data_IF_711468971559
#
_entry.id   IF_711468971559
#
_cell.length_a   1.000
_cell.length_b   1.000
_cell.length_c   1.000
_cell.angle_alpha   90.00
_cell.angle_beta   90.00
_cell.angle_gamma   90.00
#
_symmetry.space_group_name_H-M   'P 1'
#
loop_
_entity.id
_entity.type
_entity.pdbx_description
1 polymer ?
#
# COMPACT_ATOMS: atom_id res chain seq x y z
N UNK A 1 -4.91 -32.27 -7.50
CA UNK A 1 -5.68 -33.65 -6.71
C UNK A 1 -7.52 -32.38 -6.83
N UNK A 2 -8.29 -33.28 -7.20
CA UNK A 2 -9.50 -32.46 -7.54
C UNK A 2 -10.11 -33.22 -6.23
N UNK A 3 -11.15 -32.68 -5.80
CA UNK A 3 -11.54 -32.93 -4.92
C UNK A 3 -13.69 -33.06 -5.30
N UNK A 4 -14.36 -33.72 -5.73
CA UNK A 4 -15.76 -33.64 -6.06
C UNK A 4 -16.58 -33.97 -4.80
N UNK A 5 -17.61 -33.02 -4.12
CA UNK A 5 -17.87 -33.68 -2.58
C UNK A 5 -19.46 -33.26 -3.59
N UNK A 6 -20.14 -34.45 -3.42
CA UNK A 6 -21.23 -35.28 -3.57
C UNK A 6 -22.10 -34.61 -2.18
N UNK A 7 -22.96 -34.29 -1.89
CA UNK A 7 -23.80 -33.59 -0.52
C UNK A 7 -24.72 -34.93 -0.36
N UNK A 8 -24.30 -36.17 1.00
CA UNK A 8 -25.69 -36.86 1.23
C UNK A 8 -26.45 -36.02 2.64
N UNK A 9 -27.27 -35.81 2.60
CA UNK A 9 -27.65 -34.93 3.75
C UNK A 9 -28.48 -35.66 5.32
N UNK A 10 -27.40 -34.74 5.97
CA UNK A 10 -27.39 -35.67 7.68
C UNK A 10 -28.29 -34.54 8.59
N UNK A 11 -28.65 -34.80 9.11
CA UNK A 11 -29.79 -34.17 10.08
C UNK A 11 -29.06 -33.04 11.01
N UNK A 12 -29.87 -31.76 11.35
CA UNK A 12 -29.57 -30.64 11.74
C UNK A 12 -29.37 -30.60 13.09
N UNK A 13 -28.43 -29.73 13.41
CA UNK A 13 -28.38 -29.41 14.96
C UNK A 13 -28.97 -27.93 15.78
N UNK A 14 -29.26 -27.99 16.25
CA UNK A 14 -30.38 -26.84 17.32
C UNK A 14 -29.46 -25.46 16.66
N UNK A 15 -30.73 -24.15 16.20
CA UNK A 15 -30.02 -23.01 16.08
C UNK A 15 -29.82 -22.27 17.26
N UNK A 16 -28.35 -21.86 17.56
CA UNK A 16 -28.18 -21.21 18.70
C UNK A 16 -28.63 -19.33 18.35
N UNK A 17 -29.16 -19.16 19.15
CA UNK A 17 -30.19 -17.14 19.36
C UNK A 17 -28.93 -16.83 19.31
N UNK A 18 -28.37 -16.52 18.22
CA UNK A 18 -27.14 -15.07 17.95
C UNK A 18 -28.12 -13.91 17.01
N UNK A 19 -28.15 -12.90 17.11
CA UNK A 19 -28.59 -12.27 16.69
C UNK A 19 -28.21 -12.18 15.51
N UNK A 20 -28.82 -11.57 14.15
CA UNK A 20 -28.35 -11.73 12.92
C UNK A 20 -27.25 -10.36 12.94
N UNK A 21 -26.66 -10.57 11.61
CA UNK A 21 -25.22 -9.07 11.93
C UNK A 21 -26.02 -8.22 11.70
N UNK A 22 -26.02 -6.86 12.11
CA UNK A 22 -26.75 -5.72 11.26
C UNK A 22 -26.41 -5.54 10.06
N UNK A 23 -27.71 -5.18 9.43
CA UNK A 23 -28.27 -5.77 7.90
C UNK A 23 -27.13 -3.71 7.41
N UNK A 24 -26.23 -4.08 6.82
CA UNK A 24 -25.30 -2.82 6.05
C UNK A 24 -26.54 -2.45 5.60
N UNK A 25 -27.03 -1.03 5.77
CA UNK A 25 -27.78 -0.41 5.80
C UNK A 25 -27.01 0.45 4.65
N UNK A 26 -26.15 -0.17 3.44
CA UNK A 26 -24.85 0.37 2.54
C UNK A 26 -25.32 1.12 1.58
N UNK A 27 -25.10 2.61 2.47
CA UNK A 27 -24.76 3.68 1.30
C UNK A 27 -23.40 2.96 0.85
N UNK A 28 -23.06 2.49 -0.32
CA UNK A 28 -21.70 2.25 -0.54
C UNK A 28 -20.90 3.71 -0.83
N UNK A 29 -20.19 3.90 0.64
CA UNK A 29 -19.29 4.59 0.76
C UNK A 29 -17.99 4.51 -0.65
N UNK A 30 -18.29 5.50 -1.42
CA UNK A 30 -17.30 5.48 -2.91
C UNK A 30 -15.92 5.44 -1.77
N UNK A 31 -15.05 4.65 -2.26
CA UNK A 31 -13.52 4.94 -1.22
C UNK A 31 -13.22 6.47 -2.33
N UNK A 32 -12.90 7.11 -2.12
CA UNK A 32 -11.74 8.39 -1.91
C UNK A 32 -10.82 8.05 -2.34
N UNK A 33 -10.12 9.04 -3.90
CA UNK A 33 -9.07 8.70 -3.96
C UNK A 33 -8.52 10.10 -4.27
N UNK A 34 -7.29 10.33 -4.09
CA UNK A 34 -6.01 11.69 -4.48
C UNK A 34 -6.96 12.42 -5.61
N UNK A 35 -7.80 11.66 -6.97
CA UNK A 35 -8.00 12.83 -7.92
C UNK A 35 -9.81 13.57 -7.12
N UNK A 36 -10.17 12.70 -5.94
CA UNK A 36 -11.02 13.79 -5.43
C UNK A 36 -10.70 14.99 -4.59
N UNK A 37 -9.93 15.19 -4.37
CA UNK A 37 -9.10 16.14 -3.26
C UNK A 37 -8.38 16.98 -4.30
N UNK A 38 -8.46 18.69 -3.18
CA UNK A 38 -8.33 19.44 -4.15
C UNK A 38 -6.65 19.80 -3.22
N UNK A 39 -5.89 19.75 -4.48
CA UNK A 39 -4.30 18.96 -3.61
C UNK A 39 -2.94 20.79 -4.34
N UNK A 40 -3.83 21.82 -4.72
CA UNK A 40 -3.31 22.38 -5.33
C UNK A 40 -2.70 23.11 -3.84
N UNK A 41 -1.18 23.85 -3.73
CA UNK A 41 -0.96 24.58 -2.71
C UNK A 41 -0.67 23.63 -1.34
N UNK A 42 -1.17 21.77 -1.85
CA UNK A 42 -1.33 21.27 -0.34
C UNK A 42 0.12 19.97 -0.32
N UNK A 43 0.62 19.89 0.64
CA UNK A 43 1.78 18.70 0.55
C UNK A 43 1.29 17.66 0.62
N UNK A 44 1.47 16.38 -0.22
CA UNK A 44 0.50 15.59 0.05
C UNK A 44 1.74 14.35 0.75
N UNK A 45 1.33 13.86 1.58
CA UNK A 45 2.32 12.44 2.21
C UNK A 45 2.12 11.54 1.43
N UNK A 46 2.61 10.91 0.54
CA UNK A 46 2.03 9.93 -0.18
C UNK A 46 3.01 8.31 0.06
N UNK A 47 2.06 6.92 0.75
CA UNK A 47 3.16 5.69 0.63
C UNK A 47 2.75 4.78 -0.30
N UNK A 48 4.32 4.96 -0.69
CA UNK A 48 4.14 3.67 -1.91
C UNK A 48 4.95 2.73 -1.64
N UNK A 49 4.74 1.39 -2.56
CA UNK A 49 5.63 0.32 -2.38
C UNK A 49 6.72 0.34 -3.60
N UNK A 50 7.97 0.85 -3.52
CA UNK A 50 9.15 0.19 -3.78
C UNK A 50 10.12 -0.35 -3.16
N UNK A 51 9.19 -1.52 -3.19
CA UNK A 51 10.18 -2.39 -2.23
C UNK A 51 10.66 -3.80 -3.53
N UNK A 52 11.39 -2.60 -4.65
CA UNK A 52 11.68 -3.57 -6.04
C UNK A 52 13.30 -4.17 -6.30
N UNK A 53 13.29 -5.06 -6.69
CA UNK A 53 14.38 -6.06 -6.54
C UNK A 53 15.29 -5.07 -7.28
N UNK A 54 16.95 -5.42 -6.56
CA UNK A 54 17.85 -4.43 -6.84
C UNK A 54 18.98 -5.30 -7.14
N UNK A 55 19.82 -4.86 -8.23
CA UNK A 55 21.12 -5.42 -8.74
C UNK A 55 22.09 -5.78 -7.82
N UNK A 56 23.02 -6.50 -8.04
CA UNK A 56 24.20 -6.80 -7.16
C UNK A 56 25.34 -4.87 -6.68
N UNK A 57 25.13 -4.39 -7.84
CA UNK A 57 25.69 -3.13 -7.78
C UNK A 57 24.61 -2.30 -7.45
N UNK A 58 23.69 -2.35 -6.36
CA UNK A 58 22.78 -1.18 -6.14
C UNK A 58 22.28 -0.66 -6.99
N UNK A 59 21.36 -0.95 -8.00
CA UNK A 59 20.78 -0.22 -9.50
C UNK A 59 19.37 -1.51 -9.43
N UNK A 60 18.08 -0.20 -9.51
CA UNK A 60 16.76 -0.84 -9.42
C UNK A 60 17.47 -1.55 -10.98
N UNK A 61 16.61 -3.21 -10.32
CA UNK A 61 16.69 -4.45 -11.29
C UNK A 61 15.44 -4.36 -12.14
N UNK A 62 14.56 -3.84 -11.91
CA UNK A 62 12.67 -4.12 -11.74
C UNK A 62 12.27 -2.46 -11.58
N UNK A 63 11.39 -2.09 -12.53
CA UNK A 63 11.29 -0.44 -12.15
C UNK A 63 9.62 -0.52 -12.29
N UNK A 64 8.93 -2.32 -12.35
CA UNK A 64 7.57 -2.14 -12.38
C UNK A 64 6.58 -1.66 -11.15
N UNK A 65 6.77 -1.83 -10.36
CA UNK A 65 6.24 -0.94 -9.11
C UNK A 65 6.26 0.69 -8.96
N UNK A 66 7.97 1.21 -9.50
CA UNK A 66 7.89 2.45 -9.97
C UNK A 66 6.79 2.97 -10.35
N UNK A 67 7.20 2.10 -11.72
CA UNK A 67 5.52 3.10 -12.70
C UNK A 67 4.79 2.45 -12.22
N UNK A 68 3.73 1.86 -11.84
CA UNK A 68 2.68 1.78 -11.34
C UNK A 68 2.72 2.78 -10.29
N UNK A 69 3.08 3.37 -9.76
CA UNK A 69 2.72 4.56 -8.91
C UNK A 69 2.58 6.11 -9.42
N UNK A 70 3.39 6.34 -10.88
CA UNK A 70 3.30 7.00 -12.03
C UNK A 70 2.36 8.04 -11.73
N UNK A 71 1.00 6.73 -12.38
CA UNK A 71 -0.27 7.84 -12.56
C UNK A 71 -0.79 8.50 -10.91
N UNK A 72 -0.61 8.04 -10.02
CA UNK A 72 -0.75 8.95 -8.64
C UNK A 72 0.45 10.10 -8.33
N UNK A 73 1.46 9.70 -8.38
CA UNK A 73 2.46 10.80 -8.79
C UNK A 73 1.89 12.20 -9.55
N UNK A 74 1.35 11.38 -10.91
CA UNK A 74 1.16 12.97 -11.80
C UNK A 74 -0.12 13.31 -11.11
N UNK A 75 -0.98 12.40 -10.91
CA UNK A 75 -2.06 13.75 -10.47
C UNK A 75 -1.94 14.68 -9.63
N UNK A 76 -0.52 14.65 -8.28
CA UNK A 76 -0.49 15.22 -7.83
C UNK A 76 0.16 16.56 -7.99
N UNK A 77 1.11 16.08 -9.10
CA UNK A 77 2.48 16.84 -9.05
C UNK A 77 1.51 18.05 -10.57
N UNK A 78 0.99 17.49 -11.35
CA UNK A 78 0.20 18.59 -12.47
C UNK A 78 -0.75 19.42 -12.04
N UNK A 79 -1.19 18.78 -10.83
CA UNK A 79 -2.50 19.73 -10.23
C UNK A 79 -2.13 20.91 -9.43
N UNK A 80 -0.17 20.99 -8.95
CA UNK A 80 0.21 22.11 -8.41
C UNK A 80 0.31 21.74 -7.10
N UNK A 81 0.46 20.36 -6.67
CA UNK A 81 0.47 19.99 -5.49
C UNK A 81 1.87 19.55 -4.73
N UNK A 82 2.70 19.76 -3.79
CA UNK A 82 3.91 19.30 -3.57
C UNK A 82 3.80 17.46 -2.61
N UNK A 83 4.84 16.28 -3.21
CA UNK A 83 4.94 15.31 -3.38
C UNK A 83 5.65 14.77 -1.91
N UNK A 84 5.48 14.39 -0.92
CA UNK A 84 6.64 13.89 -0.24
C UNK A 84 5.96 12.38 -0.30
N UNK A 85 6.89 11.40 -0.67
CA UNK A 85 6.91 10.10 -1.10
C UNK A 85 7.37 9.30 0.23
N UNK A 86 6.82 8.30 1.01
CA UNK A 86 7.06 7.37 1.66
C UNK A 86 7.34 5.88 1.17
N UNK A 87 8.21 5.25 1.43
CA UNK A 87 8.35 3.74 1.05
C UNK A 87 9.25 2.78 1.85
N UNK A 88 9.51 1.58 1.80
CA UNK A 88 10.46 0.58 2.34
C UNK A 88 11.24 0.26 1.06
N UNK A 89 11.93 -0.15 1.65
CA UNK A 89 13.12 -1.10 0.52
C UNK A 89 13.68 -2.47 1.85
N UNK A 90 13.53 -3.55 1.20
CA UNK A 90 14.12 -4.71 1.74
C UNK A 90 13.73 -5.08 3.41
N UNK A 91 14.60 -5.72 4.20
CA UNK A 91 14.29 -6.08 5.43
C UNK A 91 15.71 -5.66 6.10
N UNK A 92 15.79 -4.13 6.24
CA UNK A 92 16.83 -4.26 7.27
C UNK A 92 16.53 -4.03 8.57
N UNK A 93 16.86 -4.18 9.64
CA UNK A 93 16.54 -4.44 10.99
C UNK A 93 15.98 -3.07 12.11
N UNK A 94 16.26 -2.06 11.69
CA UNK A 94 15.60 -0.97 11.95
C UNK A 94 16.46 -0.21 13.06
N UNK A 95 18.02 -0.59 12.80
CA UNK A 95 18.92 0.27 13.51
C UNK A 95 19.56 1.26 12.60
N UNK A 96 19.37 1.68 11.78
CA UNK A 96 19.96 3.06 11.01
C UNK A 96 19.95 2.63 9.58
N UNK A 97 20.52 3.72 8.95
CA UNK A 97 20.85 3.38 7.60
C UNK A 97 21.82 2.51 7.27
N UNK A 98 21.60 1.57 6.17
CA UNK A 98 22.19 0.91 5.85
C UNK A 98 22.29 0.79 4.16
N UNK A 99 23.48 1.37 3.40
CA UNK A 99 23.40 1.59 2.03
C UNK A 99 22.98 0.53 1.15
N UNK A 100 22.96 -0.77 1.12
CA UNK A 100 22.37 -1.70 0.18
C UNK A 100 20.45 -1.49 0.31
N UNK A 101 20.13 -0.93 1.69
CA UNK A 101 18.70 -0.51 1.77
C UNK A 101 18.19 0.69 1.36
N UNK A 102 18.80 1.51 0.73
CA UNK A 102 18.87 2.92 0.46
C UNK A 102 17.87 3.45 -0.73
N UNK A 103 16.94 4.05 -0.62
CA UNK A 103 16.07 4.56 -1.36
C UNK A 103 16.51 5.43 -2.20
N UNK A 104 18.22 5.92 -2.63
CA UNK A 104 18.61 6.78 -3.36
C UNK A 104 18.52 5.96 -4.78
N UNK A 105 18.99 5.14 -5.21
CA UNK A 105 18.89 4.63 -6.49
C UNK A 105 17.41 4.36 -7.03
N UNK A 106 16.42 4.24 -5.71
CA UNK A 106 14.99 4.32 -6.82
C UNK A 106 14.23 6.06 -6.77
N UNK A 107 14.80 6.94 -6.02
CA UNK A 107 14.74 8.20 -6.32
C UNK A 107 15.16 8.57 -7.24
N UNK A 108 16.46 8.37 -7.94
CA UNK A 108 17.37 8.43 -9.02
C UNK A 108 16.33 8.14 -10.27
N UNK A 109 15.56 6.12 -9.95
CA UNK A 109 14.87 6.04 -11.55
C UNK A 109 13.50 6.68 -11.19
N UNK A 110 12.66 7.20 -10.31
CA UNK A 110 11.87 7.40 -10.27
C UNK A 110 12.04 9.31 -11.01
N UNK A 111 12.83 9.78 -11.16
CA UNK A 111 13.13 10.72 -11.31
C UNK A 111 13.48 10.74 -12.81
N UNK A 112 14.06 9.76 -13.49
CA UNK A 112 14.40 9.33 -15.06
C UNK A 112 13.13 8.98 -15.60
N UNK A 113 12.25 8.45 -14.73
CA UNK A 113 10.80 8.10 -15.52
C UNK A 113 9.39 9.39 -15.33
N UNK A 114 10.09 10.21 -14.49
CA UNK A 114 8.89 11.61 -14.79
C UNK A 114 9.28 12.52 -15.73
N UNK A 115 10.99 12.66 -15.76
CA UNK A 115 11.42 13.34 -16.75
C UNK A 115 10.99 14.81 -16.60
N UNK A 116 10.07 15.61 -17.88
CA UNK A 116 9.33 17.04 -17.82
C UNK A 116 8.42 16.79 -16.85
N UNK A 117 7.87 15.89 -15.90
CA UNK A 117 6.82 16.28 -15.13
C UNK A 117 7.70 16.45 -14.16
N UNK A 118 8.36 16.12 -13.69
CA UNK A 118 9.81 17.05 -12.64
C UNK A 118 11.25 17.20 -13.40
N UNK A 119 11.45 18.45 -13.58
CA UNK A 119 12.15 18.84 -14.00
C UNK A 119 13.35 19.32 -13.13
N UNK A 120 13.10 19.54 -11.68
CA UNK A 120 14.11 19.61 -10.95
C UNK A 120 14.51 18.20 -10.12
N UNK A 121 13.83 16.87 -10.83
CA UNK A 121 13.85 15.35 -10.52
C UNK A 121 13.37 14.93 -8.82
N UNK A 122 13.98 13.88 -8.54
CA UNK A 122 13.11 13.96 -7.54
C UNK A 122 14.32 14.09 -6.18
N UNK A 123 14.13 15.25 -5.44
CA UNK A 123 14.79 15.30 -4.17
C UNK A 123 15.00 14.03 -3.44
N UNK A 124 15.97 14.18 -2.71
CA UNK A 124 16.56 13.18 -1.69
C UNK A 124 17.21 13.33 -0.88
N UNK A 125 16.70 13.92 0.44
CA UNK A 125 18.14 14.75 1.01
C UNK A 125 18.68 14.55 1.97
N UNK A 126 18.76 12.96 2.73
CA UNK A 126 19.11 12.88 3.88
C UNK A 126 19.20 11.50 3.62
N UNK A 127 19.74 10.52 4.65
CA UNK A 127 19.60 9.25 5.01
C UNK A 127 19.14 8.63 6.16
N UNK A 128 18.32 9.52 6.42
CA UNK A 128 17.23 9.27 7.53
C UNK A 128 15.73 10.13 6.94
N UNK A 129 14.55 9.30 7.30
CA UNK A 129 13.40 9.68 7.16
C UNK A 129 12.78 10.98 7.52
N UNK A 130 13.52 11.08 8.97
CA UNK A 130 12.64 11.69 9.93
C UNK A 130 13.74 12.61 10.65
N UNK A 131 14.64 13.30 10.24
CA UNK A 131 15.64 13.92 10.77
C UNK A 131 15.22 15.70 10.41
N UNK A 132 16.01 16.19 11.23
CA UNK A 132 16.32 17.81 10.50
C UNK A 132 16.42 18.09 9.17
N UNK A 133 17.58 17.81 8.51
CA UNK A 133 17.50 17.71 7.15
C UNK A 133 16.34 17.35 6.49
N UNK A 134 15.59 16.05 6.71
CA UNK A 134 14.34 15.71 6.03
C UNK A 134 13.29 16.84 5.95
N UNK A 135 13.28 17.05 7.04
CA UNK A 135 12.20 17.92 7.49
C UNK A 135 12.39 19.38 7.31
N UNK A 136 13.37 19.75 7.00
CA UNK A 136 13.63 21.12 6.42
C UNK A 136 14.16 21.27 4.92
N UNK A 137 13.91 19.82 4.01
CA UNK A 137 13.90 19.83 2.59
C UNK A 137 12.44 19.49 2.39
N UNK A 138 11.38 18.92 3.46
CA UNK A 138 9.94 18.91 2.81
C UNK A 138 9.42 20.86 3.15
N UNK A 139 9.69 21.35 4.24
CA UNK A 139 9.28 22.56 4.40
C UNK A 139 10.06 23.49 3.30
N UNK A 140 10.66 23.09 2.67
CA UNK A 140 11.36 24.18 1.29
C UNK A 140 10.14 23.35 -0.07
N UNK A 141 10.19 22.44 0.46
CA UNK A 141 9.38 22.10 -0.57
C UNK A 141 8.02 23.08 -1.60
N UNK A 142 8.48 23.22 -3.00
CA UNK A 142 7.70 24.08 -3.88
C UNK A 142 6.66 23.48 -4.70
N UNK A 143 5.22 23.82 -4.94
CA UNK A 143 4.53 23.49 -5.56
C UNK A 143 5.07 22.40 -6.79
N UNK A 144 4.42 21.68 -7.24
CA UNK A 144 4.50 20.47 -8.27
C UNK A 144 6.16 20.14 -8.36
N UNK A 145 6.52 20.00 -7.25
CA UNK A 145 7.89 18.97 -7.23
C UNK A 145 7.76 17.72 -5.59
N UNK A 146 8.51 16.64 -6.09
CA UNK A 146 8.55 15.83 -5.66
C UNK A 146 9.50 15.49 -4.52
N UNK A 147 10.45 15.16 -3.55
CA UNK A 147 10.84 14.45 -2.89
C UNK A 147 10.46 13.32 -1.77
N UNK A 148 11.83 12.47 -2.26
CA UNK A 148 11.68 10.86 -1.21
C UNK A 148 12.26 10.89 -0.30
N UNK A 149 11.90 10.27 0.60
CA UNK A 149 12.25 10.23 2.38
C UNK A 149 12.83 8.75 2.25
N UNK A 150 14.16 8.81 2.73
CA UNK A 150 15.02 7.45 3.05
C UNK A 150 13.93 6.28 3.31
N UNK A 151 14.22 5.05 3.43
CA UNK A 151 13.71 3.57 3.99
C UNK A 151 13.12 4.01 5.40
N UNK A 152 11.84 3.87 4.84
CA UNK A 152 11.50 3.98 6.95
C UNK A 152 11.69 2.93 7.54
N UNK A 153 12.06 1.55 7.14
CA UNK A 153 12.71 0.31 7.36
C UNK A 153 13.90 0.56 8.34
N UNK A 154 14.33 1.81 8.20
CA UNK A 154 15.77 2.38 8.77
C UNK A 154 15.38 2.62 10.20
N UNK A 155 13.90 2.65 10.58
CA UNK A 155 13.70 2.64 12.19
C UNK A 155 12.76 1.49 12.26
N UNK A 156 12.79 1.31 13.48
CA UNK A 156 11.76 0.19 14.16
C UNK A 156 10.72 0.45 14.60
N UNK A 157 10.75 1.79 14.48
CA UNK A 157 8.77 2.23 15.09
C UNK A 157 7.94 2.36 13.77
N UNK A 158 8.61 2.01 12.57
CA UNK A 158 8.04 1.79 10.69
C UNK A 158 7.22 0.16 11.54
N UNK A 159 7.86 -0.38 11.82
CA UNK A 159 7.41 -2.13 11.87
C UNK A 159 6.49 -2.03 13.32
N UNK A 160 7.28 -1.41 14.12
CA UNK A 160 6.11 -1.44 15.45
C UNK A 160 4.79 -0.33 15.98
N UNK A 161 4.80 0.46 14.44
CA UNK A 161 3.82 0.86 14.73
C UNK A 161 3.86 2.25 15.51
N UNK A 162 5.08 2.62 15.54
CA UNK A 162 5.15 3.44 16.77
C UNK A 162 4.42 4.61 16.30
N UNK A 163 4.00 5.42 17.66
CA UNK A 163 3.11 6.91 17.67
C UNK A 163 4.06 7.88 17.52
N UNK A 164 4.91 7.78 18.41
CA UNK A 164 5.85 9.02 17.80
C UNK A 164 6.54 9.20 16.73
N UNK A 165 7.40 8.31 15.94
CA UNK A 165 7.44 8.09 14.43
C UNK A 165 6.55 8.77 13.57
N UNK A 166 5.21 8.05 13.88
CA UNK A 166 4.50 8.35 12.97
C UNK A 166 3.92 9.51 13.29
N UNK A 167 3.73 10.37 14.46
CA UNK A 167 3.17 11.85 14.18
C UNK A 167 4.76 12.79 13.70
N UNK A 168 6.03 11.97 13.32
CA UNK A 168 6.63 13.62 12.77
C UNK A 168 6.68 12.99 11.54
N UNK A 169 6.37 11.29 10.86
CA UNK A 169 5.55 11.58 9.67
C UNK A 169 4.78 12.25 9.55
N UNK A 170 3.53 12.49 9.86
CA UNK A 170 2.35 13.37 9.48
C UNK A 170 2.44 14.71 9.47
N UNK A 171 3.45 15.09 10.31
CA UNK A 171 3.45 16.69 9.97
C UNK A 171 4.59 17.07 9.06
N UNK A 172 4.58 16.03 8.04
CA UNK A 172 5.09 16.52 6.42
C UNK A 172 3.68 16.74 5.32
N UNK A 173 2.85 16.32 5.72
CA UNK A 173 1.85 16.59 5.04
C UNK A 173 0.24 17.08 5.24
N UNK A 174 -0.14 17.44 4.41
CA UNK A 174 -1.38 18.51 4.74
C UNK A 174 -2.83 17.45 4.10
N UNK A 175 -2.33 16.36 3.84
CA UNK A 175 -2.81 15.33 2.59
C UNK A 175 -2.34 13.78 3.00
N UNK A 176 -2.92 12.54 3.45
CA UNK A 176 -2.35 11.37 3.69
C UNK A 176 -3.11 10.74 2.26
N UNK A 177 -2.16 9.95 1.38
CA UNK A 177 -1.94 9.20 0.43
C UNK A 177 -1.87 7.91 0.63
N UNK A 178 -2.08 6.96 0.52
CA UNK A 178 -1.86 5.30 0.44
C UNK A 178 -1.94 4.61 -0.76
N UNK A 179 -0.77 4.70 -1.50
CA UNK A 179 -0.98 4.40 -3.06
C UNK A 179 -0.05 3.01 -2.69
N UNK A 180 0.24 2.11 -1.51
CA UNK A 180 0.90 0.98 -1.40
C UNK A 180 -0.05 0.08 -0.87
N UNK A 181 -0.99 -0.67 -1.62
CA UNK A 181 -2.01 -2.39 -1.59
C UNK A 181 -1.43 -3.22 -1.01
N UNK A 182 -0.30 -3.44 -1.36
CA UNK A 182 0.52 -4.88 -1.12
C UNK A 182 0.93 -4.60 0.62
N UNK A 183 1.01 -3.62 0.97
CA UNK A 183 1.64 -3.01 2.35
C UNK A 183 0.36 -3.43 3.10
N UNK A 184 -1.08 -2.98 2.68
CA UNK A 184 -2.57 -2.65 3.72
C UNK A 184 -2.55 -3.98 4.62
N UNK A 185 -2.05 -4.87 4.68
CA UNK A 185 -2.52 -6.28 5.25
C UNK A 185 -1.44 -6.13 6.82
N UNK A 186 -0.29 -5.01 6.89
CA UNK A 186 0.06 -4.93 8.11
C UNK A 186 -0.01 -3.64 8.73
N UNK A 187 0.07 -3.32 9.97
CA UNK A 187 -0.29 -2.06 10.87
C UNK A 187 1.31 -1.83 10.99
N UNK A 188 1.59 -1.08 10.00
CA UNK A 188 2.98 -0.38 9.80
C UNK A 188 2.64 0.80 10.39
N UNK A 189 3.78 1.81 10.72
CA UNK A 189 3.39 3.45 11.19
C UNK A 189 3.00 4.11 10.03
N UNK A 190 3.76 3.72 9.00
CA UNK A 190 3.64 4.55 7.96
C UNK A 190 1.98 4.50 7.22
N UNK A 191 1.56 3.21 7.23
CA UNK A 191 0.07 2.93 7.22
C UNK A 191 -0.81 3.07 7.98
N UNK A 192 -0.78 2.94 9.11
CA UNK A 192 -1.64 2.80 10.25
C UNK A 192 -1.55 4.07 11.34
N UNK A 193 -0.35 4.16 12.12
CA UNK A 193 -0.71 5.36 12.75
C UNK A 193 -0.41 6.49 11.97
N UNK A 194 0.57 6.80 11.28
CA UNK A 194 0.67 7.75 10.90
C UNK A 194 -0.88 8.52 10.29
N UNK A 195 -1.71 7.82 9.22
CA UNK A 195 -3.19 8.49 8.91
C UNK A 195 -3.60 8.98 10.25
N UNK A 196 -3.66 8.11 11.27
CA UNK A 196 -4.48 8.34 12.54
C UNK A 196 -3.66 9.84 12.95
N UNK A 197 -2.32 9.85 13.22
CA UNK A 197 -2.23 10.91 14.03
C UNK A 197 -2.96 12.34 12.93
N UNK A 198 -2.89 12.36 11.20
CA UNK A 198 -4.10 13.33 10.46
C UNK A 198 -5.20 13.15 10.79
N UNK A 199 -6.13 12.94 11.71
CA UNK A 199 -7.07 13.41 12.26
C UNK A 199 -7.38 14.64 11.45
N UNK A 200 -8.56 14.82 11.21
CA UNK A 200 -9.49 16.29 10.52
C UNK A 200 -8.37 16.50 9.25
N UNK A 201 -7.69 15.76 8.85
CA UNK A 201 -6.64 16.13 7.41
C UNK A 201 -7.79 14.93 6.27
N UNK A 202 -7.22 15.49 4.92
CA UNK A 202 -8.12 13.90 3.78
C UNK A 202 -6.88 13.14 3.84
N UNK A 203 -7.88 11.78 4.23
CA UNK A 203 -7.01 10.54 3.58
C UNK A 203 -7.70 9.57 2.88
N UNK A 204 -6.82 9.84 1.91
CA UNK A 204 -7.19 8.56 0.12
C UNK A 204 -6.44 7.71 0.03
N UNK A 205 -7.13 7.14 -0.89
CA UNK A 205 -5.99 6.08 -1.63
C UNK A 205 -5.82 6.69 -3.03
N UNK A 206 -4.71 6.51 -3.26
CA UNK A 206 -3.98 6.22 -4.45
C UNK A 206 -4.60 5.68 -5.16
N UNK A 207 -4.03 5.78 -6.22
CA UNK A 207 -5.18 5.68 -7.94
C UNK A 207 -4.93 3.67 -8.27
N UNK A 208 -3.36 3.61 -7.84
CA UNK A 208 -3.40 1.98 -7.32
C UNK A 208 -4.02 1.12 -6.53
N UNK A 209 -3.94 1.44 -5.36
CA UNK A 209 -4.83 1.22 -4.18
C UNK A 209 -6.59 1.26 -4.69
N UNK A 210 -6.84 1.99 -5.40
CA UNK A 210 -8.26 2.15 -5.69
C UNK A 210 -8.81 1.42 -6.97
N UNK A 211 -7.69 0.89 -7.64
CA UNK A 211 -7.88 0.16 -8.96
C UNK A 211 -7.84 -1.45 -8.11
N UNK A 212 -6.62 -1.73 -7.38
CA UNK A 212 -6.92 -2.94 -7.02
C UNK A 212 -7.94 -2.99 -6.03
N UNK A 213 -9.03 -2.34 -5.40
CA UNK A 213 -9.86 -2.34 -4.34
C UNK A 213 -11.18 -2.60 -5.24
N UNK A 214 -11.01 -1.91 -6.47
CA UNK A 214 -12.13 -2.23 -7.31
C UNK A 214 -12.79 -3.69 -7.83
N UNK A 215 -11.23 -4.00 -8.96
CA UNK A 215 -11.07 -5.59 -9.09
C UNK A 215 -11.67 -6.81 -8.15
N UNK A 216 -11.15 -6.30 -6.62
CA UNK A 216 -11.06 -7.56 -5.93
C UNK A 216 -13.06 -7.26 -5.32
N UNK A 217 -13.28 -5.65 -5.20
CA UNK A 217 -15.23 -5.82 -4.75
C UNK A 217 -15.58 -6.50 -6.17
N UNK A 218 -15.39 -6.18 -7.59
CA UNK A 218 -16.12 -6.90 -8.75
C UNK A 218 -16.33 -8.21 -8.38
N UNK A 219 -14.80 -8.64 -8.45
CA UNK A 219 -14.44 -10.00 -8.21
C UNK A 219 -15.40 -10.92 -7.40
N UNK A 220 -15.60 -10.37 -6.34
CA UNK A 220 -15.81 -10.55 -5.16
C UNK A 220 -17.41 -10.96 -4.49
N UNK A 221 -18.00 -9.68 -5.36
CA UNK A 221 -19.66 -9.38 -5.78
C UNK A 221 -20.21 -9.65 -7.02
N UNK A 222 -19.50 -9.82 -7.76
CA UNK A 222 -20.09 -10.53 -9.08
C UNK A 222 -19.22 -11.15 -9.96
N UNK A 223 -18.64 -12.18 -9.46
CA UNK A 223 -17.93 -12.88 -10.62
C UNK A 223 -18.45 -13.38 -11.60
N UNK A 224 -17.67 -13.39 -12.75
CA UNK A 224 -17.87 -13.75 -14.28
C UNK A 224 -17.37 -15.29 -14.00
N UNK A 225 -18.32 -16.20 -14.81
CA UNK A 225 -17.87 -17.50 -14.68
C UNK A 225 -17.54 -17.68 -16.14
N UNK A 226 -16.58 -19.42 -15.97
CA UNK A 226 -16.10 -19.99 -14.43
C UNK A 226 -15.09 -19.08 -13.96
N UNK A 227 -15.50 -18.92 -12.49
CA UNK A 227 -14.27 -18.95 -11.60
C UNK A 227 -13.85 -19.17 -11.11
N UNK A 228 -12.18 -19.17 -11.31
CA UNK A 228 -11.13 -20.44 -11.09
C UNK A 228 -10.21 -19.25 -9.71
N UNK A 229 -10.25 -20.05 -8.50
CA UNK A 229 -8.84 -19.28 -7.95
C UNK A 229 -7.82 -20.33 -8.04
N UNK A 230 -6.87 -19.91 -7.74
CA UNK A 230 -5.62 -20.75 -7.50
C UNK A 230 -5.19 -20.49 -6.08
N UNK A 231 -4.93 -21.33 -5.11
CA UNK A 231 -4.16 -20.63 -3.70
C UNK A 231 -3.23 -21.72 -3.51
N UNK A 232 -1.97 -20.75 -3.29
CA UNK A 232 -0.45 -21.90 -2.58
C UNK A 232 0.20 -20.83 -2.00
N UNK A 233 0.98 -21.48 -1.29
CA UNK A 233 2.01 -20.97 0.02
C UNK A 233 2.39 -22.39 1.03
N UNK A 234 3.07 -21.66 2.03
CA UNK A 234 4.14 -22.94 2.71
C UNK A 234 2.78 -23.08 4.05
N UNK A 235 1.83 -22.55 4.50
CA UNK A 235 1.33 -22.75 5.61
C UNK A 235 -0.68 -22.53 5.24
N UNK A 236 -0.89 -23.60 5.45
CA UNK A 236 -2.13 -23.47 5.03
C UNK A 236 -3.23 -22.43 5.89
N UNK A 237 -2.92 -22.61 7.42
CA UNK A 237 -3.51 -22.24 8.75
C UNK A 237 -3.25 -20.69 8.48
N UNK A 238 -2.90 -19.73 7.75
CA UNK A 238 -2.58 -18.48 7.39
C UNK A 238 -3.91 -18.15 6.01
N UNK A 239 -4.41 -19.25 5.71
CA UNK A 239 -5.24 -18.93 4.37
C UNK A 239 -6.64 -19.41 4.76
N UNK A 240 -6.37 -20.32 5.68
CA UNK A 240 -8.09 -20.80 6.12
C UNK A 240 -9.34 -19.98 5.95
N UNK A 241 -9.31 -18.80 6.41
CA UNK A 241 -9.91 -17.57 6.11
C UNK A 241 -10.50 -17.33 5.06
N UNK A 242 -9.34 -16.90 4.29
CA UNK A 242 -9.69 -16.93 2.41
C UNK A 242 -10.29 -18.05 1.41
N UNK A 243 -9.61 -19.32 2.40
CA UNK A 243 -10.36 -20.28 1.61
C UNK A 243 -11.93 -20.19 2.08
N UNK A 244 -12.17 -20.05 3.24
CA UNK A 244 -13.35 -20.30 3.84
C UNK A 244 -14.61 -19.02 3.00
N UNK A 245 -13.88 -18.04 3.04
CA UNK A 245 -14.22 -16.72 2.14
C UNK A 245 -15.08 -17.36 0.72
N UNK A 246 -14.15 -17.57 0.26
CA UNK A 246 -14.13 -18.35 -1.92
C UNK A 246 -14.62 -19.27 -1.93
N UNK A 247 -15.35 -20.75 -0.64
CA UNK A 247 -15.88 -21.57 -1.00
C UNK A 247 -17.28 -21.38 -0.66
N UNK A 248 -18.19 -21.60 -2.24
CA UNK A 248 -19.26 -21.39 -2.63
C UNK A 248 -19.41 -19.85 -4.22
N UNK A 249 -18.23 -19.38 -3.87
CA UNK A 249 -18.43 -18.13 -4.96
C UNK A 249 -17.43 -18.29 -6.29
N UNK A 250 -16.54 -19.78 -5.85
CA UNK A 250 -15.77 -20.25 -7.13
C UNK A 250 -16.20 -21.53 -7.56
N UNK A 251 -16.77 -21.48 -8.54
CA UNK A 251 -16.43 -23.07 -9.95
C UNK A 251 -15.73 -23.94 -9.46
N UNK A 252 -13.90 -23.49 -9.79
CA UNK A 252 -13.09 -24.47 -9.22
C UNK A 252 -12.49 -23.85 -8.26
N UNK A 253 -11.19 -24.60 -7.39
CA UNK A 253 -10.33 -24.10 -6.53
C UNK A 253 -9.08 -24.90 -6.84
N UNK A 254 -8.24 -24.44 -7.24
CA UNK A 254 -6.70 -25.41 -7.22
C UNK A 254 -6.16 -24.93 -6.23
N UNK A 255 -5.27 -26.22 -5.61
CA UNK A 255 -4.38 -25.47 -4.34
C UNK A 255 -3.30 -26.23 -4.96
N UNK A 256 -2.12 -25.46 -4.65
CA UNK A 256 -0.40 -25.83 -5.04
C UNK A 256 0.36 -25.45 -3.90
N UNK A 257 1.50 -26.17 -4.30
CA UNK A 257 2.76 -25.81 -3.48
C UNK A 257 2.75 -26.59 -2.04
N UNK A 258 3.39 -26.36 -1.00
CA UNK A 258 3.08 -27.07 0.31
C UNK A 258 1.79 -27.16 1.06
N UNK A 259 0.45 -26.71 0.37
CA UNK A 259 -0.60 -26.58 0.82
C UNK A 259 -1.16 -27.64 0.25
N UNK A 260 -0.60 -28.41 -0.79
CA UNK A 260 -1.81 -29.59 -1.32
C UNK A 260 -0.98 -31.09 -1.07
N UNK A 261 0.07 -31.03 -0.59
CA UNK A 261 0.54 -31.71 0.23
C UNK A 261 0.15 -32.04 1.51
#
# INVERSE_FOLDING_TARGET
CIISTRSRSCASPQRSNQPPPPEDSGTKMALKTIEDIDVKGKCVLMRTDFNVPMTPDNRVANNFRITQAIPSIRSVIQRGGRLVLMSHLGRPDGSGFVERYSLSPVAQELGSLLGDLAPDGVFFPSNDCVDEKASESVAALKDGQVLMLENLRFHVGEMEDDANFAARLAAYGDIYCNNAFGCCHRAHASIYATPMHMTGHPRVAGLLVAEEVRYLRELLASPEHPFVSILGGGKVSDKIGALKNMIGKVDSLLIGGAMAX
#
